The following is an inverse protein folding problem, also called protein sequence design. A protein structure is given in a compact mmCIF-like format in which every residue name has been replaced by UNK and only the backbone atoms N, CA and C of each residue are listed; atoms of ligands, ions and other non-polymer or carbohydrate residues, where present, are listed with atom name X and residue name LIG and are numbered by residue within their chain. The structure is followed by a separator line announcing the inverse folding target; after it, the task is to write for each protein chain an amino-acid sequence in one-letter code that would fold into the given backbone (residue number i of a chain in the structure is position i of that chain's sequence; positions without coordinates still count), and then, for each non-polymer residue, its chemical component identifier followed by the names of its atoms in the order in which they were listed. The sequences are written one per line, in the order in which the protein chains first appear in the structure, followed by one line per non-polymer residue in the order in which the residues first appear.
data_IF_202771729457
#
_entry.id   IF_202771729457
#
_cell.length_a   1.000
_cell.length_b   1.000
_cell.length_c   1.000
_cell.angle_alpha   90.00
_cell.angle_beta   90.00
_cell.angle_gamma   90.00
#
_symmetry.space_group_name_H-M   'P 1'
#
loop_
_entity.id
_entity.type
_entity.pdbx_description
1 polymer ?
#
# COMPACT_ATOMS: atom_id res chain seq x y z
N UNK A 1 -8.00 11.99 26.26
CA UNK A 1 -8.91 11.16 26.52
C UNK A 1 -9.86 12.95 26.81
N UNK A 2 -9.45 13.77 26.25
CA UNK A 2 -10.75 15.07 26.30
C UNK A 2 -12.39 15.18 25.95
N UNK A 3 -12.10 14.05 25.08
CA UNK A 3 -13.27 13.60 24.36
C UNK A 3 -14.67 12.87 25.31
N UNK A 4 -13.82 12.12 26.14
CA UNK A 4 -14.66 11.49 27.36
C UNK A 4 -15.85 11.96 28.40
N UNK A 5 -15.46 13.64 28.69
CA UNK A 5 -15.66 14.59 29.40
C UNK A 5 -17.15 15.37 28.85
N UNK A 6 -17.46 14.95 27.53
CA UNK A 6 -18.70 15.74 26.68
C UNK A 6 -19.51 14.92 26.45
N UNK A 7 -20.08 13.88 26.71
CA UNK A 7 -21.07 12.67 26.52
C UNK A 7 -21.71 13.12 26.74
N UNK A 8 -22.46 13.91 27.58
CA UNK A 8 -23.89 14.28 28.11
C UNK A 8 -24.31 15.65 27.72
N UNK A 9 -24.02 16.12 26.65
CA UNK A 9 -24.49 17.45 25.49
C UNK A 9 -24.91 17.15 24.51
N UNK A 10 -25.95 17.47 23.93
CA UNK A 10 -26.89 17.46 23.17
C UNK A 10 -25.63 17.50 21.42
N UNK A 11 -24.81 18.41 21.54
CA UNK A 11 -24.11 19.20 20.20
C UNK A 11 -22.62 19.47 20.93
N UNK A 12 -21.58 18.38 20.78
CA UNK A 12 -20.40 18.63 21.23
C UNK A 12 -19.32 18.98 20.15
N UNK A 13 -19.99 19.11 18.90
CA UNK A 13 -19.54 19.14 17.92
C UNK A 13 -18.43 20.76 18.22
N UNK A 14 -19.22 21.71 18.37
CA UNK A 14 -19.27 23.51 18.25
C UNK A 14 -18.70 23.51 19.33
N UNK A 15 -18.05 23.24 20.35
CA UNK A 15 -17.24 22.98 21.64
C UNK A 15 -16.28 22.69 21.23
N UNK A 16 -15.57 21.36 20.90
CA UNK A 16 -14.69 20.99 20.30
C UNK A 16 -13.80 21.75 19.01
N UNK A 17 -14.70 22.61 18.53
CA UNK A 17 -13.88 23.08 17.50
C UNK A 17 -13.37 24.51 17.34
N UNK A 18 -14.17 24.83 18.60
CA UNK A 18 -13.97 25.91 19.32
C UNK A 18 -12.47 25.71 19.76
N UNK A 19 -12.75 24.97 20.35
CA UNK A 19 -11.17 24.43 21.13
C UNK A 19 -9.93 23.99 20.48
N UNK A 20 -10.40 23.63 19.23
CA UNK A 20 -9.36 23.01 18.17
C UNK A 20 -8.50 24.47 17.68
N UNK A 21 -9.92 25.59 17.23
CA UNK A 21 -9.22 26.62 17.05
C UNK A 21 -8.59 27.54 17.46
N UNK A 22 -8.85 27.50 19.10
CA UNK A 22 -7.45 27.63 20.11
C UNK A 22 -6.05 27.37 19.29
N UNK A 23 -5.76 26.26 19.29
CA UNK A 23 -4.58 25.55 19.39
C UNK A 23 -4.09 25.39 17.94
N UNK A 24 -5.24 25.32 16.50
CA UNK A 24 -4.67 25.41 15.66
C UNK A 24 -5.20 25.73 14.18
N UNK A 25 -4.80 26.44 13.24
CA UNK A 25 -5.56 27.52 12.40
C UNK A 25 -5.54 26.71 11.06
N UNK A 26 -4.83 25.66 10.66
CA UNK A 26 -4.51 24.95 9.97
C UNK A 26 -4.54 23.17 10.32
N UNK A 27 -5.75 22.53 9.29
CA UNK A 27 -5.62 21.19 9.55
C UNK A 27 -5.69 20.05 8.55
N UNK A 28 -4.80 18.86 8.78
CA UNK A 28 -4.30 18.17 7.42
C UNK A 28 -4.84 17.13 7.80
N UNK A 29 -6.35 16.31 6.49
CA UNK A 29 -6.18 15.33 6.89
C UNK A 29 -5.85 14.75 5.69
N UNK A 30 -4.79 13.79 5.90
CA UNK A 30 -4.43 12.38 4.84
C UNK A 30 -5.41 11.18 4.37
N UNK A 31 -5.78 10.90 3.55
CA UNK A 31 -6.49 10.14 2.82
C UNK A 31 -7.53 10.10 3.41
N UNK A 32 -8.29 10.90 3.07
CA UNK A 32 -9.98 11.24 3.33
C UNK A 32 -10.38 10.41 2.69
N UNK A 33 -11.71 9.38 3.03
CA UNK A 33 -12.34 8.36 2.51
C UNK A 33 -13.44 8.16 3.42
N UNK A 34 -14.87 7.86 3.21
CA UNK A 34 -15.94 7.22 3.94
C UNK A 34 -16.48 6.12 3.37
N UNK A 35 -16.58 5.25 4.40
CA UNK A 35 -16.79 3.79 4.14
C UNK A 35 -18.14 3.53 5.10
N UNK A 36 -18.83 4.02 6.07
CA UNK A 36 -19.60 4.28 6.51
C UNK A 36 -20.47 5.55 6.87
N UNK A 37 -21.87 5.70 6.69
CA UNK A 37 -22.91 6.58 7.26
C UNK A 37 -22.43 7.45 8.63
N UNK A 38 -22.21 6.59 9.67
CA UNK A 38 -22.35 7.04 10.64
C UNK A 38 -21.16 8.03 10.72
N UNK A 39 -20.23 7.43 10.34
CA UNK A 39 -18.94 8.17 9.41
C UNK A 39 -19.13 9.53 8.85
N UNK A 40 -19.81 9.43 7.85
CA UNK A 40 -20.38 10.28 6.89
C UNK A 40 -20.74 11.85 7.72
N UNK A 41 -21.74 11.33 8.57
CA UNK A 41 -22.79 12.08 9.51
C UNK A 41 -21.64 13.08 10.75
N UNK A 42 -20.96 12.30 10.92
CA UNK A 42 -19.82 13.13 11.77
C UNK A 42 -18.99 14.04 11.71
N UNK A 43 -18.80 13.83 10.35
CA UNK A 43 -17.48 14.41 9.36
C UNK A 43 -18.35 15.34 9.00
N UNK A 44 -19.01 14.96 8.05
CA UNK A 44 -19.82 16.43 7.42
C UNK A 44 -20.22 17.50 8.69
N UNK A 45 -20.93 17.22 9.64
CA UNK A 45 -21.04 18.20 10.43
C UNK A 45 -19.75 18.92 11.07
N UNK A 46 -18.98 17.70 11.58
CA UNK A 46 -17.24 18.74 11.67
C UNK A 46 -16.93 19.55 10.78
N UNK A 47 -16.42 19.03 9.83
CA UNK A 47 -15.92 19.95 8.46
C UNK A 47 -17.05 21.27 8.48
N UNK A 48 -18.21 21.43 8.32
CA UNK A 48 -19.28 22.46 8.35
C UNK A 48 -18.66 23.32 9.40
N UNK A 49 -18.42 22.63 10.93
CA UNK A 49 -18.07 23.71 11.99
C UNK A 49 -16.60 23.97 11.70
N UNK A 50 -15.31 23.10 10.83
CA UNK A 50 -14.73 23.76 10.72
C UNK A 50 -14.36 25.10 9.59
N UNK A 51 -15.30 24.68 8.79
CA UNK A 51 -14.90 26.14 7.86
C UNK A 51 -15.91 27.43 8.28
N UNK A 52 -16.96 26.92 9.40
CA UNK A 52 -17.87 28.05 9.77
C UNK A 52 -16.91 28.98 10.91
N UNK A 53 -15.55 28.23 11.60
CA UNK A 53 -15.08 28.83 12.65
C UNK A 53 -13.44 29.50 11.99
N UNK A 54 -13.30 29.19 10.94
CA UNK A 54 -12.56 29.85 9.90
C UNK A 54 -10.50 28.86 10.00
N UNK A 55 -11.01 27.40 10.22
CA UNK A 55 -10.05 26.24 10.28
C UNK A 55 -10.02 26.31 8.75
N UNK A 56 -8.59 26.61 8.34
CA UNK A 56 -8.50 26.16 6.86
C UNK A 56 -8.11 24.58 6.59
N UNK A 57 -8.37 24.05 5.89
CA UNK A 57 -8.23 22.42 6.14
C UNK A 57 -7.60 22.20 4.63
N UNK A 58 -6.75 21.60 4.87
CA UNK A 58 -5.77 20.84 3.65
C UNK A 58 -6.11 19.11 3.73
N UNK A 59 -6.92 18.53 2.73
CA UNK A 59 -6.79 17.37 2.49
C UNK A 59 -6.37 16.69 1.05
N UNK A 60 -6.15 15.23 1.31
CA UNK A 60 -5.85 14.55 0.31
C UNK A 60 -6.99 13.45 0.05
N UNK A 61 -7.37 13.26 -1.06
CA UNK A 61 -8.09 11.70 -0.57
C UNK A 61 -8.35 10.90 -2.44
N UNK A 62 -8.33 9.72 -2.46
CA UNK A 62 -8.55 9.52 -3.96
C UNK A 62 -9.29 9.25 -4.60
N UNK A 63 -10.64 10.15 -3.92
CA UNK A 63 -12.39 10.12 -4.51
C UNK A 63 -12.68 11.40 -4.76
N UNK A 64 -13.22 11.82 -5.63
CA UNK A 64 -13.07 13.12 -6.16
C UNK A 64 -14.52 13.54 -5.07
N UNK A 65 -14.77 14.78 -4.39
CA UNK A 65 -15.83 15.47 -3.53
C UNK A 65 -17.22 14.41 -3.83
N UNK A 66 -17.43 14.72 -5.33
CA UNK A 66 -19.15 13.86 -5.81
C UNK A 66 -19.49 12.49 -5.76
N UNK A 67 -18.00 11.68 -5.68
CA UNK A 67 -17.96 10.00 -5.63
C UNK A 67 -17.68 10.25 -4.06
N UNK A 68 -17.60 11.01 -3.21
CA UNK A 68 -17.96 10.32 -1.50
C UNK A 68 -18.62 9.92 -1.04
N UNK A 69 -18.69 8.49 -0.58
CA UNK A 69 -19.40 7.92 -0.37
C UNK A 69 -20.55 7.47 -1.29
N UNK A 70 -20.30 6.90 -2.89
CA UNK A 70 -20.80 6.64 -3.64
C UNK A 70 -21.22 5.30 -3.35
N UNK A 71 -22.82 4.96 -3.83
CA UNK A 71 -23.37 3.53 -3.35
C UNK A 71 -23.50 3.38 -2.11
N UNK A 72 -23.47 4.59 -1.45
CA UNK A 72 -23.77 4.28 -0.05
C UNK A 72 -24.63 4.24 0.84
N UNK A 73 -25.24 3.50 1.87
CA UNK A 73 -26.34 3.45 2.44
C UNK A 73 -26.96 5.21 2.64
N UNK A 74 -27.82 5.51 2.22
CA UNK A 74 -28.65 6.41 2.52
C UNK A 74 -27.63 7.75 2.27
N UNK A 75 -26.90 7.21 0.98
CA UNK A 75 -26.19 8.87 0.39
C UNK A 75 -26.72 9.99 0.51
N UNK A 76 -28.03 10.14 0.23
CA UNK A 76 -28.75 11.39 0.12
C UNK A 76 -28.46 11.93 1.40
N UNK A 77 -28.68 11.26 2.51
CA UNK A 77 -28.39 12.02 3.68
C UNK A 77 -27.00 13.06 3.72
N UNK A 78 -26.38 12.49 2.77
CA UNK A 78 -25.29 12.92 3.11
C UNK A 78 -24.38 13.97 1.77
N UNK A 79 -25.60 13.97 0.78
CA UNK A 79 -25.57 15.03 -0.49
C UNK A 79 -25.29 16.46 -0.04
N UNK A 80 -25.82 16.97 1.26
CA UNK A 80 -25.62 18.30 2.01
C UNK A 80 -24.45 18.66 2.00
N UNK A 81 -23.42 17.44 2.95
CA UNK A 81 -22.01 17.74 3.13
C UNK A 81 -21.41 17.87 1.54
N UNK A 82 -21.59 16.97 0.92
CA UNK A 82 -20.48 17.19 -0.04
C UNK A 82 -20.93 18.18 -1.13
N UNK A 83 -22.04 19.15 -1.52
CA UNK A 83 -22.22 20.80 -1.39
C UNK A 83 -21.26 21.38 -0.78
N UNK A 84 -21.81 21.55 0.49
CA UNK A 84 -21.18 22.14 1.33
C UNK A 84 -19.47 22.19 1.03
N UNK A 85 -19.09 21.03 0.90
CA UNK A 85 -17.47 20.47 0.85
C UNK A 85 -16.86 21.38 -0.21
N UNK A 86 -17.90 21.30 -1.26
CA UNK A 86 -17.45 21.64 -2.50
C UNK A 86 -17.26 23.16 -2.54
N UNK A 87 -18.69 23.81 -2.22
CA UNK A 87 -18.61 25.41 -1.95
C UNK A 87 -16.74 25.87 -0.85
N UNK A 88 -16.70 25.09 -0.35
CA UNK A 88 -15.83 25.81 0.60
C UNK A 88 -14.29 24.81 0.38
N UNK A 89 -14.04 24.46 -0.46
CA UNK A 89 -12.33 23.92 -0.63
C UNK A 89 -12.48 23.88 -2.31
N UNK A 90 -11.37 24.08 -2.51
CA UNK A 90 -10.51 24.31 -4.09
C UNK A 90 -9.70 22.63 -4.26
N UNK A 91 -10.66 21.57 -4.77
CA UNK A 91 -10.20 20.94 -5.76
C UNK A 91 -9.02 20.33 -6.60
N UNK A 92 -7.90 20.12 -6.12
CA UNK A 92 -6.46 20.15 -7.35
C UNK A 92 -6.48 18.23 -7.05
N UNK A 93 -7.26 18.36 -8.67
CA UNK A 93 -6.85 16.86 -9.42
C UNK A 93 -5.57 16.58 -9.39
N UNK A 94 -4.95 15.47 -8.81
CA UNK A 94 -3.25 15.27 -9.03
C UNK A 94 -3.61 14.04 -10.00
N UNK A 95 -3.89 14.07 -11.40
CA UNK A 95 -4.09 13.22 -12.62
C UNK A 95 -2.70 13.75 -13.34
N UNK A 96 -1.71 13.56 -12.39
CA UNK A 96 -0.20 13.40 -13.10
C UNK A 96 -0.07 11.86 -13.93
N UNK A 97 -0.69 11.07 -14.05
CA UNK A 97 -0.87 9.57 -14.55
C UNK A 97 0.43 9.38 -14.20
N UNK A 98 0.94 9.40 -13.12
CA UNK A 98 2.57 9.18 -13.04
C UNK A 98 2.73 9.07 -11.50
N UNK A 99 2.60 7.39 -11.01
CA UNK A 99 2.62 7.15 -9.37
C UNK A 99 4.40 7.42 -9.28
N UNK A 100 4.17 8.19 -8.77
CA UNK A 100 5.92 8.88 -8.08
C UNK A 100 6.84 7.90 -7.01
N UNK A 101 6.00 6.82 -7.11
CA UNK A 101 6.83 6.04 -5.95
C UNK A 101 7.34 5.11 -7.32
N UNK A 102 6.70 4.55 -8.36
CA UNK A 102 6.90 3.65 -9.41
C UNK A 102 8.28 4.66 -10.23
N UNK A 103 8.26 6.07 -10.53
CA UNK A 103 9.32 6.77 -11.11
C UNK A 103 10.19 6.88 -9.91
N UNK A 104 10.43 6.87 -8.79
CA UNK A 104 11.59 6.88 -7.46
C UNK A 104 11.85 5.64 -7.71
N UNK A 105 11.40 4.43 -7.72
CA UNK A 105 11.97 2.92 -7.94
C UNK A 105 12.55 2.59 -9.65
N UNK A 106 11.85 3.04 -10.62
CA UNK A 106 12.81 3.20 -11.71
C UNK A 106 14.05 3.84 -11.70
N UNK A 107 14.39 4.52 -10.80
CA UNK A 107 16.09 5.36 -10.55
C UNK A 107 16.68 4.54 -10.03
N UNK A 108 16.25 3.68 -9.66
CA UNK A 108 17.04 3.08 -8.18
C UNK A 108 17.48 1.34 -9.03
N UNK A 109 18.70 0.82 -8.08
CA UNK A 109 18.77 -0.30 -8.35
C UNK A 109 17.87 -1.05 -7.58
N UNK A 110 17.24 -2.33 -8.11
CA UNK A 110 16.17 -2.94 -6.98
C UNK A 110 16.56 -4.49 -6.73
N UNK A 111 17.66 -4.48 -6.72
CA UNK A 111 18.22 -5.91 -6.41
C UNK A 111 19.28 -5.43 -5.30
N UNK A 112 19.20 -6.13 -4.34
CA UNK A 112 20.36 -5.89 -3.88
C UNK A 112 21.52 -7.10 -3.25
N UNK A 113 22.73 -7.28 -2.95
CA UNK A 113 23.29 -8.52 -2.58
C UNK A 113 23.80 -8.13 -0.85
N UNK A 114 23.08 -9.16 0.24
CA UNK A 114 23.07 -9.17 1.39
C UNK A 114 24.58 -9.96 1.69
N UNK A 115 25.50 -8.98 1.46
CA UNK A 115 26.88 -9.54 1.88
C UNK A 115 27.28 -8.36 3.01
N UNK A 116 26.95 -7.71 3.48
CA UNK A 116 27.27 -6.77 4.62
C UNK A 116 26.07 -5.75 5.06
N UNK A 117 26.19 -5.24 6.12
CA UNK A 117 25.15 -4.58 6.77
C UNK A 117 24.74 -3.10 6.18
N UNK A 118 25.47 -2.07 4.91
CA UNK A 118 24.90 -0.96 4.23
C UNK A 118 24.21 -1.54 3.11
N UNK A 119 24.41 -2.69 3.02
CA UNK A 119 23.63 -3.05 1.60
C UNK A 119 22.31 -3.35 2.26
N UNK A 120 21.56 -4.11 3.42
CA UNK A 120 20.52 -3.84 3.79
C UNK A 120 20.20 -2.18 4.23
N UNK A 121 21.12 -1.74 4.48
CA UNK A 121 20.59 -0.32 4.70
C UNK A 121 20.03 0.36 3.61
N UNK A 122 20.62 0.56 2.52
CA UNK A 122 20.18 0.70 0.91
C UNK A 122 18.93 0.18 1.07
N UNK A 123 18.38 -1.30 1.36
CA UNK A 123 17.31 -1.74 1.01
C UNK A 123 15.81 -0.78 1.89
N UNK A 124 16.14 -0.74 2.92
CA UNK A 124 15.64 0.05 3.98
C UNK A 124 15.19 1.17 3.57
N UNK A 125 16.28 1.99 3.23
CA UNK A 125 15.72 3.21 2.83
C UNK A 125 15.01 3.50 1.01
N UNK A 126 15.21 2.50 0.31
CA UNK A 126 14.36 2.33 -1.12
C UNK A 126 12.79 2.09 -0.24
N UNK A 127 12.70 0.97 0.87
CA UNK A 127 11.54 0.75 1.14
C UNK A 127 10.87 2.16 2.46
N UNK A 128 11.56 2.59 2.88
CA UNK A 128 10.84 3.88 3.53
C UNK A 128 10.49 5.07 2.94
N UNK A 129 11.60 4.61 1.65
CA UNK A 129 10.89 6.37 0.40
C UNK A 129 9.36 5.93 -0.35
N UNK A 130 9.63 4.87 -0.15
CA UNK A 130 8.32 4.07 -1.17
C UNK A 130 7.17 3.92 0.19
N UNK A 131 7.01 3.61 0.89
CA UNK A 131 6.01 4.03 2.32
C UNK A 131 5.79 4.85 2.58
N UNK A 132 6.22 6.48 2.66
CA UNK A 132 5.74 7.78 2.19
C UNK A 132 5.43 7.99 3.80
N UNK A 133 6.33 7.25 4.73
CA UNK A 133 5.60 7.86 6.24
C UNK A 133 4.64 6.42 6.60
N UNK A 134 3.79 5.89 5.64
CA UNK A 134 3.03 5.05 6.32
C UNK A 134 3.52 3.54 6.98
N UNK A 135 2.81 2.93 8.01
CA UNK A 135 2.98 2.09 8.26
C UNK A 135 2.42 0.64 7.94
N UNK A 136 3.10 -0.61 8.12
CA UNK A 136 2.61 -1.43 8.08
C UNK A 136 1.54 -2.04 8.76
N UNK A 137 0.94 -3.19 8.06
CA UNK A 137 -0.47 -3.66 8.85
C UNK A 137 -0.71 -5.14 8.65
N UNK A 138 -1.34 -5.96 8.75
CA UNK A 138 -1.51 -6.83 8.33
C UNK A 138 -2.89 -6.63 7.52
N UNK A 139 -2.59 -7.39 5.99
CA UNK A 139 -3.91 -7.84 5.35
C UNK A 139 -4.39 -9.22 5.31
N UNK A 140 -5.69 -9.34 5.70
CA UNK A 140 -6.32 -10.62 5.25
C UNK A 140 -6.93 -10.70 3.87
N UNK A 141 -7.07 -11.79 3.02
CA UNK A 141 -7.28 -11.93 1.88
C UNK A 141 -8.22 -13.25 1.68
N UNK A 142 -9.17 -13.17 0.90
CA UNK A 142 -9.94 -14.55 1.35
C UNK A 142 -9.91 -15.02 -0.11
N UNK A 143 -9.50 -16.43 -0.35
CA UNK A 143 -9.18 -16.96 -1.63
C UNK A 143 -9.93 -18.67 -1.58
N UNK A 144 -11.15 -18.47 -1.94
CA UNK A 144 -12.03 -19.78 -2.70
C UNK A 144 -12.19 -20.39 -0.74
N UNK A 145 -12.96 -19.47 -0.19
CA UNK A 145 -12.90 -19.87 2.04
C UNK A 145 -11.59 -20.33 2.31
N UNK A 146 -10.64 -19.56 2.16
CA UNK A 146 -9.49 -19.52 2.59
C UNK A 146 -9.09 -18.29 2.94
N UNK A 147 -8.30 -18.10 4.12
CA UNK A 147 -7.99 -16.93 5.18
C UNK A 147 -5.64 -16.79 4.31
N UNK A 148 -5.63 -15.94 3.36
CA UNK A 148 -4.34 -16.07 3.55
C UNK A 148 -4.14 -14.36 3.79
N UNK A 149 -2.69 -14.38 4.69
CA UNK A 149 -2.20 -13.46 5.75
C UNK A 149 -1.46 -12.94 5.35
N UNK A 150 -1.14 -11.39 4.94
CA UNK A 150 0.01 -10.66 4.68
C UNK A 150 0.54 -9.89 5.99
N UNK A 151 1.43 -10.11 6.63
CA UNK A 151 1.82 -9.16 7.73
C UNK A 151 2.55 -7.63 7.48
N UNK A 152 2.99 -7.67 6.72
CA UNK A 152 3.55 -6.42 5.74
C UNK A 152 3.15 -5.63 4.85
N UNK A 153 1.84 -5.52 4.83
CA UNK A 153 1.33 -4.88 3.78
C UNK A 153 0.47 -3.32 3.87
N UNK A 154 0.88 -2.24 3.02
CA UNK A 154 0.30 -0.79 3.07
C UNK A 154 -0.15 -0.33 1.95
N UNK A 155 -1.25 0.17 1.33
CA UNK A 155 -1.55 1.32 0.44
C UNK A 155 -0.73 0.27 -1.01
N UNK A 156 -0.61 -1.32 -1.04
CA UNK A 156 -0.46 -1.71 -2.56
C UNK A 156 0.95 -2.20 -2.37
N UNK A 157 1.65 -1.98 -1.61
CA UNK A 157 2.98 -1.92 -0.92
C UNK A 157 2.77 -3.49 -0.20
N UNK A 158 3.59 -4.73 -0.24
CA UNK A 158 3.91 -5.86 0.05
C UNK A 158 5.20 -5.64 0.65
N UNK A 159 5.66 -6.69 1.59
CA UNK A 159 7.10 -6.92 2.38
C UNK A 159 6.94 -8.50 2.63
N UNK A 160 7.78 -9.19 2.26
CA UNK A 160 8.07 -10.84 2.45
C UNK A 160 9.28 -11.26 2.54
N UNK A 161 9.56 -12.11 3.69
CA UNK A 161 10.71 -12.71 3.49
C UNK A 161 10.33 -14.03 2.69
N UNK A 162 11.10 -14.26 1.76
CA UNK A 162 10.79 -15.39 0.88
C UNK A 162 10.41 -16.55 1.29
N UNK A 163 9.97 -17.24 2.41
CA UNK A 163 10.16 -18.43 2.98
C UNK A 163 8.33 -18.03 3.12
N UNK A 164 8.17 -16.73 3.37
CA UNK A 164 6.61 -16.60 3.57
C UNK A 164 5.68 -16.83 2.37
N UNK A 165 6.66 -16.69 1.16
CA UNK A 165 6.13 -16.79 -0.33
C UNK A 165 6.12 -18.27 -0.63
N UNK A 166 7.18 -19.08 -0.65
CA UNK A 166 7.70 -19.99 -1.49
C UNK A 166 7.72 -20.89 -0.75
N UNK A 167 7.85 -21.20 0.59
CA UNK A 167 7.79 -22.35 1.67
C UNK A 167 6.60 -22.83 2.42
N UNK A 168 5.70 -21.81 1.76
CA UNK A 168 3.98 -22.00 2.06
C UNK A 168 3.45 -22.99 0.82
N UNK A 169 2.39 -23.64 1.43
CA UNK A 169 1.52 -24.08 0.59
C UNK A 169 1.14 -23.58 -0.65
N UNK A 170 1.27 -22.48 -0.81
CA UNK A 170 0.43 -21.38 -2.20
C UNK A 170 0.38 -22.34 -3.51
N UNK A 171 -0.62 -21.77 -3.93
CA UNK A 171 -0.47 -22.17 -5.75
C UNK A 171 -1.00 -21.08 -6.55
N UNK A 172 -1.14 -21.44 -7.70
CA UNK A 172 -0.91 -19.88 -8.95
C UNK A 172 -1.90 -19.30 -8.38
N UNK A 173 -3.36 -19.67 -8.28
CA UNK A 173 -4.20 -18.29 -7.44
C UNK A 173 -3.81 -17.90 -6.28
N UNK A 174 -3.33 -18.43 -5.96
CA UNK A 174 -2.89 -17.50 -4.43
C UNK A 174 -1.98 -16.07 -5.07
N UNK A 175 -1.12 -16.38 -5.89
CA UNK A 175 -0.43 -15.46 -6.26
C UNK A 175 -0.93 -15.10 -7.26
N UNK A 176 -1.91 -15.16 -7.83
CA UNK A 176 -2.73 -14.00 -8.71
C UNK A 176 -3.61 -13.12 -7.54
N UNK A 177 -4.40 -13.77 -6.52
CA UNK A 177 -4.90 -12.72 -5.62
C UNK A 177 -3.85 -11.81 -4.89
N UNK A 178 -2.54 -12.26 -4.77
CA UNK A 178 -1.99 -11.38 -4.03
C UNK A 178 -1.15 -9.99 -4.74
N UNK A 179 -1.22 -10.45 -6.22
CA UNK A 179 -0.60 -9.50 -7.11
C UNK A 179 -1.69 -8.50 -7.31
N UNK A 180 -3.03 -8.72 -7.43
CA UNK A 180 -4.40 -8.26 -7.45
C UNK A 180 -4.18 -6.56 -6.70
N UNK A 181 -4.32 -7.21 -5.32
CA UNK A 181 -4.09 -6.13 -4.24
C UNK A 181 -2.47 -5.44 -4.11
N UNK A 182 -1.12 -5.80 -5.23
CA UNK A 182 0.06 -5.57 -4.61
C UNK A 182 0.61 -5.31 -5.71
N UNK A 183 1.17 -3.68 -5.66
CA UNK A 183 1.68 -3.06 -7.13
C UNK A 183 3.50 -3.25 -6.75
N UNK A 184 3.45 -3.11 -5.59
CA UNK A 184 5.11 -3.17 -5.43
C UNK A 184 5.65 -4.21 -3.88
N UNK A 185 6.39 -5.44 -5.01
CA UNK A 185 6.82 -6.19 -3.90
C UNK A 185 8.25 -6.04 -3.20
N UNK A 186 8.39 -6.08 -2.15
CA UNK A 186 9.69 -6.19 -1.31
C UNK A 186 9.61 -7.59 -1.42
N UNK A 187 11.10 -8.30 -1.93
CA UNK A 187 11.00 -10.18 -1.62
C UNK A 187 12.53 -10.04 -1.02
N UNK A 188 12.71 -10.18 0.76
CA UNK A 188 14.11 -10.48 1.27
C UNK A 188 14.43 -11.81 1.05
N UNK A 189 15.88 -12.12 0.81
CA UNK A 189 16.51 -13.39 1.52
C UNK A 189 16.20 -14.74 0.16
N UNK A 190 16.12 -14.07 -0.63
CA UNK A 190 15.61 -15.26 -1.96
C UNK A 190 17.52 -16.15 -2.23
N UNK A 191 16.77 -17.48 -1.72
CA UNK A 191 18.44 -18.14 -1.77
C UNK A 191 18.68 -19.00 -3.11
N UNK A 192 20.00 -19.43 -2.73
CA UNK A 192 20.32 -19.96 -4.05
C UNK A 192 19.79 -21.64 -3.97
N UNK A 193 19.38 -21.80 -4.66
CA UNK A 193 18.06 -23.03 -5.05
C UNK A 193 19.02 -24.58 -5.43
N UNK A 194 18.76 -25.31 -4.65
CA UNK A 194 19.54 -26.88 -5.08
C UNK A 194 18.66 -27.67 -5.50
N UNK A 195 19.05 -29.04 -5.57
CA UNK A 195 17.67 -30.05 -5.71
C UNK A 195 16.82 -30.32 -4.47
N UNK A 196 16.99 -29.96 -3.06
CA UNK A 196 16.04 -29.62 -2.08
C UNK A 196 15.32 -28.95 -2.17
N UNK A 197 15.24 -27.38 -2.41
CA UNK A 197 14.50 -26.44 -2.75
C UNK A 197 13.95 -26.64 -4.17
N UNK A 198 13.74 -27.34 -4.75
CA UNK A 198 12.90 -27.48 -5.90
C UNK A 198 11.37 -27.20 -6.02
N UNK A 199 10.71 -27.53 -4.89
CA UNK A 199 9.39 -26.82 -4.61
C UNK A 199 9.19 -25.63 -4.90
N UNK A 200 10.19 -25.22 -3.67
CA UNK A 200 10.20 -23.85 -3.50
C UNK A 200 10.53 -22.55 -5.12
N UNK A 201 11.28 -23.46 -5.52
CA UNK A 201 12.12 -22.73 -6.85
C UNK A 201 10.93 -22.71 -7.89
N UNK A 202 9.75 -23.91 -7.69
CA UNK A 202 8.78 -23.91 -9.12
C UNK A 202 8.17 -22.76 -8.63
N UNK A 203 7.76 -22.64 -6.97
CA UNK A 203 6.62 -21.05 -6.96
C UNK A 203 6.91 -20.35 -6.93
N UNK A 204 8.55 -20.21 -6.57
CA UNK A 204 9.14 -18.85 -6.85
C UNK A 204 9.31 -18.08 -8.41
N UNK A 205 9.92 -19.20 -9.33
CA UNK A 205 9.23 -19.27 -10.79
C UNK A 205 7.15 -18.39 -11.24
N UNK A 206 6.82 -19.10 -10.72
CA UNK A 206 5.90 -18.91 -11.17
C UNK A 206 5.12 -17.34 -10.49
N UNK A 207 5.59 -17.21 -9.10
CA UNK A 207 5.46 -16.15 -8.55
C UNK A 207 5.81 -15.05 -9.22
N UNK A 208 7.27 -15.13 -9.80
CA UNK A 208 7.73 -13.93 -10.95
C UNK A 208 7.38 -13.89 -12.22
N UNK A 209 7.00 -15.00 -12.69
CA UNK A 209 6.07 -14.87 -13.99
C UNK A 209 4.70 -14.06 -13.96
N UNK A 210 3.91 -13.91 -12.60
CA UNK A 210 2.79 -13.54 -12.05
C UNK A 210 3.34 -11.82 -11.85
N UNK A 211 4.40 -11.69 -11.88
CA UNK A 211 5.01 -10.32 -10.54
C UNK A 211 5.07 -9.53 -12.48
N UNK A 212 5.72 -10.44 -13.02
CA UNK A 212 6.12 -10.36 -14.92
C UNK A 212 4.85 -9.89 -15.55
N UNK A 213 4.08 -10.78 -16.02
CA UNK A 213 3.03 -10.59 -16.80
C UNK A 213 2.06 -9.55 -16.52
N UNK A 214 2.09 -9.11 -14.93
CA UNK A 214 1.18 -7.86 -14.50
C UNK A 214 2.13 -6.78 -14.16
N UNK A 215 3.06 -6.57 -15.30
CA UNK A 215 3.98 -5.20 -14.65
C UNK A 215 4.10 -4.70 -13.58
N UNK A 216 4.45 -5.60 -12.27
CA UNK A 216 4.37 -4.98 -11.27
C UNK A 216 6.12 -4.62 -10.87
N UNK A 217 6.06 -3.78 -9.81
CA UNK A 217 7.52 -3.60 -9.52
C UNK A 217 7.40 -4.55 -8.70
N UNK A 218 9.29 -4.82 -8.21
CA UNK A 218 9.59 -5.48 -7.23
C UNK A 218 11.24 -5.27 -6.94
N UNK A 219 11.33 -5.33 -5.50
CA UNK A 219 12.51 -5.16 -4.84
C UNK A 219 12.93 -6.35 -4.48
N UNK A 220 14.24 -6.72 -4.57
CA UNK A 220 14.57 -8.04 -3.61
C UNK A 220 16.05 -8.44 -3.45
N UNK A 221 16.40 -9.06 -2.44
CA UNK A 221 17.36 -9.26 -2.16
C UNK A 221 17.99 -10.82 -1.43
N UNK A 222 19.21 -10.92 -2.12
CA UNK A 222 19.45 -12.30 -1.98
C UNK A 222 21.26 -12.08 -1.79
N UNK A 223 21.58 -13.36 -1.56
CA UNK A 223 23.29 -13.77 -0.54
C UNK A 223 23.93 -13.89 -2.20
N UNK A 224 23.99 -13.46 -3.40
CA UNK A 224 24.56 -13.36 -4.66
C UNK A 224 23.67 -12.54 -5.90
N UNK A 225 24.64 -12.37 -6.70
CA UNK A 225 23.89 -11.36 -7.99
C UNK A 225 22.97 -12.29 -8.93
N UNK A 226 22.32 -11.51 -9.35
CA UNK A 226 21.35 -12.95 -10.17
C UNK A 226 21.67 -13.69 -11.10
N UNK A 227 22.46 -13.45 -11.86
CA UNK A 227 23.57 -14.40 -12.72
C UNK A 227 24.46 -15.17 -12.07
N UNK A 228 24.51 -15.17 -10.56
CA UNK A 228 24.57 -16.31 -10.08
C UNK A 228 24.00 -17.36 -8.84
N UNK A 229 22.76 -16.95 -9.40
CA UNK A 229 21.72 -17.47 -8.35
C UNK A 229 21.90 -19.25 -8.88
N UNK A 230 22.05 -20.12 -8.14
CA UNK A 230 21.72 -20.93 -8.71
C UNK A 230 20.32 -21.70 -9.00
N UNK A 231 20.83 -23.16 -9.47
CA UNK A 231 19.34 -23.97 -9.68
C UNK A 231 19.13 -25.38 -9.16
N UNK A 232 18.18 -26.06 -8.97
CA UNK A 232 18.15 -26.94 -9.13
C UNK A 232 18.10 -27.83 -10.55
N UNK A 233 18.86 -29.10 -10.70
CA UNK A 233 18.85 -29.74 -12.06
C UNK A 233 17.97 -29.36 -12.71
N UNK A 234 16.66 -30.36 -12.41
CA UNK A 234 15.69 -30.17 -12.90
C UNK A 234 14.89 -28.84 -13.75
N UNK A 235 14.91 -27.71 -13.48
CA UNK A 235 14.44 -26.38 -13.08
C UNK A 235 15.37 -25.52 -13.90
N UNK A 236 16.77 -25.73 -14.15
CA UNK A 236 17.99 -25.36 -14.44
C UNK A 236 17.26 -24.43 -16.19
N UNK A 237 17.02 -25.03 -16.95
CA UNK A 237 16.43 -24.59 -18.43
C UNK A 237 15.30 -23.41 -17.98
N UNK A 238 14.37 -23.63 -17.39
CA UNK A 238 13.15 -22.79 -17.18
C UNK A 238 13.58 -21.90 -16.69
N UNK A 239 14.61 -21.59 -15.03
CA UNK A 239 15.01 -20.79 -14.14
C UNK A 239 15.77 -19.76 -15.27
N UNK A 240 16.40 -19.88 -16.20
CA UNK A 240 17.05 -18.74 -17.02
C UNK A 240 16.33 -17.75 -17.21
N UNK A 241 14.91 -18.13 -17.91
CA UNK A 241 14.15 -16.93 -18.13
C UNK A 241 13.46 -16.45 -17.36
N UNK A 242 13.11 -17.18 -16.16
CA UNK A 242 12.86 -16.33 -14.90
C UNK A 242 13.79 -15.32 -14.17
N UNK A 243 15.49 -15.98 -14.56
CA UNK A 243 16.21 -14.72 -14.07
C UNK A 243 16.58 -13.36 -15.03
N UNK A 244 16.14 -13.73 -16.26
CA UNK A 244 15.87 -12.33 -17.22
C UNK A 244 15.24 -12.02 -16.53
N UNK A 245 13.26 -12.31 -16.46
CA UNK A 245 12.65 -11.43 -15.80
C UNK A 245 13.07 -10.76 -14.64
N UNK A 246 13.49 -11.47 -13.49
CA UNK A 246 13.93 -11.11 -12.27
C UNK A 246 15.12 -9.42 -12.94
N UNK A 247 15.93 -9.71 -13.71
CA UNK A 247 16.80 -8.63 -13.58
C UNK A 247 16.01 -7.66 -14.84
N UNK A 248 14.97 -7.78 -15.26
CA UNK A 248 14.20 -6.46 -16.21
C UNK A 248 13.07 -6.26 -15.19
N UNK A 249 12.74 -7.17 -13.94
CA UNK A 249 12.03 -6.09 -12.69
C UNK A 249 12.83 -5.75 -11.62
N UNK A 250 13.64 -5.89 -11.78
CA UNK A 250 15.04 -5.57 -10.59
C UNK A 250 15.83 -4.25 -11.21
N UNK A 251 15.80 -3.73 -12.85
CA UNK A 251 16.91 -3.09 -13.38
C UNK A 251 16.11 -1.50 -12.92
N UNK A 252 17.15 -0.41 -12.96
CA UNK A 252 16.43 0.63 -13.16
C UNK A 252 16.75 1.07 -14.58
N UNK A 253 15.25 1.84 -15.10
CA UNK A 253 15.08 2.33 -16.38
C UNK A 253 15.47 3.64 -16.71
#
# INVERSE_FOLDING_TARGET
NKLHKLKNESNPLPKIVKTFKKDFDIIFFDEFQITNIADAMILGKLLEQFFSNNIFIITTSNVKPDDLYLGGLQRDQFLPYIENIKDNTLVYSLNSGKDYRELYLNKQNRFFIVKDPQTKKNFNQVLFTVLSGKQFATKEIEIKGRKLIIDNYVSGVAKFDFKDLCFQTYGSEDYIEICKITKIFFIENIPNFTDELINEQYRFINLIDIIYDNQLSLVATASVPINQITSSVKLAKVFQRTLSRLGELTRSN
#
